data_IF_528580547845
#
_entry.id   IF_528580547845
#
_cell.length_a   1.000
_cell.length_b   1.000
_cell.length_c   1.000
_cell.angle_alpha   90.00
_cell.angle_beta   90.00
_cell.angle_gamma   90.00
#
_symmetry.space_group_name_H-M   'P 1'
#
loop_
_entity.id
_entity.type
_entity.pdbx_description
1 polymer ?
#
# COMPACT_ATOMS: atom_id res chain seq x y z
N UNK A 1 -4.14 17.27 1.90
CA UNK A 1 -3.68 17.89 0.96
C UNK A 1 -4.16 18.26 -0.62
N UNK A 2 -4.18 19.39 -1.54
CA UNK A 2 -4.29 19.30 -2.92
C UNK A 2 -2.90 18.14 -3.37
N UNK A 3 -3.58 17.70 -4.58
CA UNK A 3 -2.51 16.60 -5.36
C UNK A 3 -1.63 17.53 -6.34
N UNK A 4 -2.06 18.95 -6.69
CA UNK A 4 -0.88 19.62 -6.80
C UNK A 4 0.24 20.06 -6.14
N UNK A 5 0.09 19.96 -5.06
CA UNK A 5 1.15 20.28 -3.55
C UNK A 5 1.35 19.22 -3.28
N UNK A 6 1.10 18.00 -3.20
CA UNK A 6 1.37 16.18 -2.74
C UNK A 6 3.24 15.74 -3.16
N UNK A 7 3.46 16.62 -3.84
CA UNK A 7 4.81 16.30 -4.27
C UNK A 7 5.84 16.76 -3.37
N UNK A 8 5.47 18.13 -2.86
CA UNK A 8 6.83 19.04 -2.13
C UNK A 8 6.28 18.36 -0.26
N UNK A 9 5.16 17.16 -0.28
CA UNK A 9 5.15 16.47 1.13
C UNK A 9 6.10 15.63 1.57
N UNK A 10 6.48 16.36 2.25
CA UNK A 10 7.89 15.74 3.24
C UNK A 10 7.37 14.56 4.02
N UNK A 11 7.83 13.57 3.52
CA UNK A 11 7.40 12.41 4.65
C UNK A 11 8.34 12.67 6.16
N UNK A 12 9.59 13.37 6.12
CA UNK A 12 10.68 13.36 7.23
C UNK A 12 9.56 13.88 8.52
N UNK A 13 8.45 14.91 8.29
CA UNK A 13 7.87 16.39 9.13
C UNK A 13 6.63 15.01 9.73
N UNK A 14 6.33 13.80 8.88
CA UNK A 14 5.25 13.09 8.99
C UNK A 14 5.40 12.16 10.01
N UNK A 15 6.93 11.52 9.76
CA UNK A 15 7.54 10.44 10.44
C UNK A 15 7.89 11.00 11.81
N UNK A 16 8.08 12.27 12.18
CA UNK A 16 8.80 12.94 12.82
C UNK A 16 7.19 13.03 14.02
N UNK A 17 6.48 13.42 13.73
CA UNK A 17 5.28 13.93 14.06
C UNK A 17 4.60 12.29 15.06
N UNK A 18 4.89 11.03 13.93
CA UNK A 18 4.49 9.85 13.99
C UNK A 18 5.21 9.31 15.30
N UNK A 19 6.13 9.30 15.20
CA UNK A 19 7.53 9.38 16.75
C UNK A 19 6.84 9.99 18.01
N UNK A 20 6.45 11.06 17.98
CA UNK A 20 6.46 11.91 18.64
C UNK A 20 4.66 11.60 19.52
N UNK A 21 4.15 10.87 18.52
CA UNK A 21 2.75 10.86 18.96
C UNK A 21 2.76 8.88 19.99
N UNK A 22 3.80 8.26 19.13
CA UNK A 22 4.06 7.05 19.82
C UNK A 22 5.21 6.80 20.79
N UNK A 23 5.88 8.28 21.20
CA UNK A 23 6.53 8.24 22.47
C UNK A 23 6.18 7.06 23.33
N UNK A 24 7.12 6.73 24.16
CA UNK A 24 6.97 5.17 24.72
C UNK A 24 6.81 3.82 24.73
N UNK A 25 6.26 4.10 23.28
CA UNK A 25 5.99 2.71 22.86
C UNK A 25 6.94 2.09 22.00
N UNK A 26 6.84 0.75 21.40
CA UNK A 26 7.56 -0.18 20.99
C UNK A 26 6.75 -0.42 19.65
N UNK A 27 7.47 0.36 18.48
CA UNK A 27 6.46 -0.40 17.01
C UNK A 27 7.88 0.07 15.97
N UNK A 28 6.90 -0.53 14.73
CA UNK A 28 7.24 0.20 13.60
C UNK A 28 6.21 -0.12 12.50
N UNK A 29 6.26 0.82 12.03
CA UNK A 29 5.47 1.35 10.83
C UNK A 29 5.89 2.30 9.02
N UNK A 30 4.67 2.70 8.68
CA UNK A 30 4.98 3.28 7.19
C UNK A 30 3.91 4.07 7.30
N UNK A 31 4.50 5.43 6.04
CA UNK A 31 3.80 6.51 5.55
C UNK A 31 3.25 5.81 4.28
N UNK A 32 1.73 5.83 4.00
CA UNK A 32 0.94 5.77 2.95
C UNK A 32 0.48 6.72 2.68
N UNK A 33 0.00 7.25 1.15
CA UNK A 33 -0.31 8.13 0.72
C UNK A 33 -1.98 7.63 -0.10
N UNK A 34 -2.83 7.98 0.73
CA UNK A 34 -4.66 7.59 -0.14
C UNK A 34 -4.52 8.59 -1.30
N UNK A 35 -5.53 8.67 -2.48
CA UNK A 35 -5.45 9.57 -3.43
C UNK A 35 -7.18 9.73 -2.97
N UNK A 36 -7.57 10.43 -2.47
CA UNK A 36 -9.20 10.48 -2.58
C UNK A 36 -9.51 11.82 -3.94
N UNK A 37 -10.42 11.20 -4.36
CA UNK A 37 -10.90 11.86 -6.15
C UNK A 37 -12.18 12.98 -5.89
N UNK A 38 -13.00 13.08 -5.13
CA UNK A 38 -13.80 13.70 -4.86
C UNK A 38 -14.24 14.40 -3.23
N UNK A 39 -13.10 14.23 -2.74
CA UNK A 39 -12.84 14.63 -0.99
C UNK A 39 -13.01 16.35 -1.28
N UNK A 40 -12.14 16.96 -1.77
CA UNK A 40 -11.94 18.33 -2.66
C UNK A 40 -13.40 19.18 -3.09
N UNK A 41 -13.51 18.16 -4.05
CA UNK A 41 -15.00 18.91 -4.42
C UNK A 41 -16.10 19.04 -3.71
N UNK A 42 -16.32 17.98 -2.67
CA UNK A 42 -17.48 17.96 -1.72
C UNK A 42 -17.01 19.41 -0.90
N UNK A 43 -15.46 20.09 -0.91
CA UNK A 43 -15.63 21.11 -0.11
C UNK A 43 -15.41 22.47 -1.10
N UNK A 44 -16.10 22.44 -2.17
CA UNK A 44 -15.52 23.60 -3.41
C UNK A 44 -14.66 23.99 -4.21
N UNK A 45 -13.09 22.55 -3.64
CA UNK A 45 -11.65 22.50 -4.15
C UNK A 45 -11.56 22.21 -5.89
N UNK A 46 -10.89 21.97 -6.88
CA UNK A 46 -11.08 21.40 -8.17
C UNK A 46 -10.08 20.27 -7.77
N UNK A 47 -9.33 20.12 -7.34
CA UNK A 47 -7.94 18.98 -7.40
C UNK A 47 -7.74 17.65 -6.36
N UNK A 48 -8.43 17.03 -6.62
CA UNK A 48 -8.05 15.29 -6.03
C UNK A 48 -7.76 15.86 -4.62
N UNK A 49 -7.72 15.40 -3.77
CA UNK A 49 -7.01 14.84 -2.37
C UNK A 49 -6.19 14.11 -1.83
N UNK A 50 -4.90 14.55 -1.81
CA UNK A 50 -4.10 13.25 -1.19
C UNK A 50 -4.07 13.59 0.48
N UNK A 51 -4.43 12.27 0.59
CA UNK A 51 -4.27 12.23 2.22
C UNK A 51 -3.35 11.19 3.07
N UNK A 52 -2.23 11.58 3.62
CA UNK A 52 -1.47 10.82 4.11
C UNK A 52 -1.27 10.45 5.39
N UNK A 53 -1.29 9.12 5.67
CA UNK A 53 -2.27 8.81 6.93
C UNK A 53 -0.77 7.24 6.95
N UNK A 54 -0.73 7.06 8.30
CA UNK A 54 0.53 5.90 9.09
C UNK A 54 -0.40 4.81 9.40
N UNK A 55 0.88 3.98 8.90
CA UNK A 55 -0.01 2.28 9.50
C UNK A 55 1.31 1.82 10.06
N UNK A 56 1.00 1.39 11.36
CA UNK A 56 2.26 1.15 12.78
C UNK A 56 1.72 0.19 13.21
N UNK A 57 2.24 -1.08 13.52
CA UNK A 57 2.18 -2.04 14.65
C UNK A 57 3.07 -1.64 15.85
N UNK A 58 2.21 -1.79 17.19
CA UNK A 58 2.68 -1.49 18.37
C UNK A 58 2.81 -2.62 19.27
N UNK A 59 3.23 -3.21 20.39
CA UNK A 59 4.04 -3.79 21.14
C UNK A 59 4.33 -3.79 22.20
N UNK A 60 3.63 -4.22 23.51
CA UNK A 60 4.36 -4.04 24.67
C UNK A 60 3.55 -2.97 25.18
N UNK A 61 2.21 -3.06 25.40
CA UNK A 61 1.45 -2.33 26.55
C UNK A 61 0.43 -2.58 26.09
N UNK A 62 -0.56 -2.37 27.14
CA UNK A 62 -1.68 -2.69 27.29
C UNK A 62 -2.92 -2.05 26.22
N UNK A 63 -4.20 -2.62 26.28
CA UNK A 63 -5.55 -2.13 25.37
C UNK A 63 -5.38 -0.44 25.88
N UNK A 64 -5.67 -0.43 27.45
CA UNK A 64 -5.88 0.87 27.45
C UNK A 64 -5.25 1.93 27.29
N UNK A 65 -3.74 1.78 27.22
CA UNK A 65 -2.79 2.73 26.78
C UNK A 65 -2.83 3.47 25.24
N UNK A 66 -3.04 2.13 24.77
CA UNK A 66 -3.50 2.70 22.99
C UNK A 66 -4.78 3.44 22.97
N UNK A 67 -5.67 3.11 23.71
CA UNK A 67 -6.90 3.82 24.05
C UNK A 67 -7.67 4.84 24.39
N UNK A 68 -6.54 5.44 25.13
CA UNK A 68 -6.17 6.63 25.77
C UNK A 68 -5.26 7.36 25.00
N UNK A 69 -4.60 6.77 23.53
CA UNK A 69 -3.54 7.74 22.51
C UNK A 69 -4.21 7.94 21.68
N UNK A 70 -5.23 7.52 21.17
CA UNK A 70 -6.46 7.43 20.23
C UNK A 70 -7.19 8.60 20.63
N UNK A 71 -7.52 8.17 22.19
CA UNK A 71 -8.54 9.43 22.65
C UNK A 71 -7.88 11.21 22.51
N UNK A 72 -6.62 10.73 23.01
CA UNK A 72 -5.98 12.04 22.82
C UNK A 72 -6.10 12.58 21.25
N UNK A 73 -5.54 11.49 20.10
CA UNK A 73 -5.33 12.04 19.10
C UNK A 73 -7.12 12.66 18.16
N UNK A 74 -7.85 11.53 18.71
CA UNK A 74 -8.96 12.04 18.13
C UNK A 74 -9.80 13.25 18.63
N UNK A 75 -9.38 13.89 19.77
CA UNK A 75 -9.62 15.00 20.17
C UNK A 75 -9.15 16.35 19.64
N UNK A 76 -7.41 15.90 19.69
CA UNK A 76 -6.45 17.06 19.14
C UNK A 76 -6.28 17.15 17.50
N UNK A 77 -6.55 16.19 17.17
CA UNK A 77 -6.28 16.08 15.59
C UNK A 77 -7.47 16.01 14.48
N UNK A 78 -7.64 17.00 13.44
CA UNK A 78 -8.56 17.17 12.98
C UNK A 78 -8.85 15.90 11.68
N UNK A 79 -9.59 15.49 11.30
CA UNK A 79 -9.75 14.55 10.60
C UNK A 79 -10.30 14.91 8.91
N UNK A 80 -9.69 13.79 8.06
CA UNK A 80 -9.93 14.40 6.79
C UNK A 80 -11.42 14.74 6.27
N UNK A 81 -12.11 13.78 6.94
CA UNK A 81 -13.57 13.87 6.66
C UNK A 81 -13.98 14.30 7.88
N UNK A 82 -15.25 14.84 7.73
CA UNK A 82 -15.89 15.72 9.08
C UNK A 82 -16.48 14.13 9.81
N UNK A 83 -16.67 14.33 11.12
CA UNK A 83 -17.02 13.47 11.73
C UNK A 83 -15.97 11.57 11.88
N UNK A 84 -15.46 11.60 11.02
CA UNK A 84 -14.29 10.55 11.63
C UNK A 84 -13.64 10.95 12.13
N UNK A 85 -13.45 9.74 13.09
CA UNK A 85 -11.81 9.72 13.52
C UNK A 85 -10.49 9.46 12.90
N UNK A 86 -9.55 10.18 13.35
CA UNK A 86 -7.98 10.36 12.43
C UNK A 86 -7.52 9.15 12.95
N UNK A 87 -7.80 8.95 14.44
CA UNK A 87 -7.10 7.68 14.42
C UNK A 87 -8.16 6.31 14.86
N UNK A 88 -7.58 5.20 14.28
CA UNK A 88 -8.33 3.59 14.53
C UNK A 88 -7.20 2.92 14.60
N UNK A 89 -7.45 2.05 16.30
CA UNK A 89 -7.01 0.45 16.32
C UNK A 89 -7.63 -0.58 16.55
N UNK A 90 -6.58 -1.51 16.68
CA UNK A 90 -7.50 -2.70 16.48
C UNK A 90 -6.60 -3.43 17.05
N UNK A 91 -6.68 -4.64 17.89
CA UNK A 91 -5.70 -5.57 18.59
C UNK A 91 -5.94 -6.70 17.36
N UNK A 92 -4.70 -7.29 17.05
CA UNK A 92 -3.96 -8.04 15.75
C UNK A 92 -3.67 -9.81 16.83
N UNK A 93 -3.89 -10.93 15.93
CA UNK A 93 -3.39 -11.85 16.39
C UNK A 93 -1.86 -11.59 15.04
N UNK A 94 -1.12 -12.93 16.17
CA UNK A 94 0.37 -13.27 15.43
C UNK A 94 0.40 -13.11 13.83
N UNK A 95 -0.57 -14.08 13.62
CA UNK A 95 -0.47 -14.17 12.22
C UNK A 95 -1.75 -13.51 11.26
N UNK A 96 -2.46 -12.59 11.56
CA UNK A 96 -2.93 -11.05 11.13
C UNK A 96 -1.81 -9.89 11.16
N UNK A 97 -0.35 -10.10 11.97
CA UNK A 97 0.09 -8.72 12.25
C UNK A 97 1.38 -8.87 10.94
N UNK A 98 1.78 -10.28 10.29
CA UNK A 98 2.28 -10.25 8.54
C UNK A 98 1.67 -9.77 7.62
N UNK A 99 0.09 -10.31 7.71
CA UNK A 99 -0.77 -9.96 6.71
C UNK A 99 -0.92 -7.76 6.57
N UNK A 100 -0.75 -7.17 8.09
CA UNK A 100 -0.50 -6.00 8.20
C UNK A 100 0.39 -5.46 7.88
N UNK A 101 1.67 -6.58 8.07
CA UNK A 101 3.51 -5.76 7.59
C UNK A 101 2.84 -5.51 5.78
N UNK A 102 2.68 -6.66 5.03
CA UNK A 102 2.52 -6.54 3.86
C UNK A 102 1.81 -5.58 3.20
N UNK A 103 0.30 -4.73 4.02
CA UNK A 103 -0.61 -4.05 3.84
C UNK A 103 -0.32 -2.49 4.08
N UNK A 104 0.94 -2.19 4.99
CA UNK A 104 1.53 -0.76 5.07
C UNK A 104 3.07 -0.42 4.12
N UNK A 105 2.85 -1.80 3.36
CA UNK A 105 4.06 -1.56 1.97
C UNK A 105 3.59 -1.59 1.01
N UNK A 106 2.32 -1.51 0.54
CA UNK A 106 1.40 -1.69 -0.72
C UNK A 106 1.29 -0.37 -1.40
N UNK A 107 2.04 -0.32 -3.00
CA UNK A 107 1.92 1.08 -3.71
C UNK A 107 0.29 1.74 -3.42
N UNK A 108 0.12 2.79 -3.43
CA UNK A 108 -0.89 3.41 -3.67
C UNK A 108 -2.06 3.01 -4.98
N UNK A 109 -2.28 1.77 -5.21
CA UNK A 109 -2.63 1.38 -6.47
C UNK A 109 -4.28 1.96 -6.61
N UNK A 110 -4.92 2.32 -5.64
CA UNK A 110 -6.35 2.89 -5.68
C UNK A 110 -6.80 3.98 -5.11
N UNK A 111 -7.66 4.53 -5.58
CA UNK A 111 -8.22 5.91 -5.29
C UNK A 111 -9.47 5.41 -4.58
N UNK A 112 -9.95 6.46 -3.54
CA UNK A 112 -10.96 5.98 -2.74
C UNK A 112 -11.99 7.56 -3.18
N UNK A 113 -13.20 7.35 -2.87
CA UNK A 113 -14.22 8.38 -3.10
C UNK A 113 -15.14 8.25 -1.79
N UNK A 114 -15.29 9.41 -1.20
CA UNK A 114 -15.92 9.47 0.34
C UNK A 114 -17.46 10.19 -0.39
N UNK A 115 -18.12 8.99 0.23
CA UNK A 115 -19.74 9.58 0.20
C UNK A 115 -20.47 9.85 1.48
N UNK A 116 -20.75 11.36 1.35
CA UNK A 116 -21.39 10.95 2.56
C UNK A 116 -22.82 10.36 3.00
N UNK A 117 -22.98 10.09 3.80
CA UNK A 117 -24.34 9.46 4.35
C UNK A 117 -25.61 10.58 4.28
N UNK A 118 -26.18 10.24 4.24
CA UNK A 118 -27.80 11.42 4.04
C UNK A 118 -27.66 11.90 5.87
N UNK A 119 -28.08 13.01 6.18
CA UNK A 119 -28.14 13.25 7.26
C UNK A 119 -28.83 15.00 7.46
N UNK A 120 -29.57 14.79 8.60
CA UNK A 120 -29.88 16.41 9.21
C UNK A 120 -29.14 17.35 9.39
N UNK A 121 -28.75 18.43 9.10
CA UNK A 121 -28.21 19.23 10.10
C UNK A 121 -29.15 20.40 10.31
N UNK A 122 -28.98 20.62 11.27
CA UNK A 122 -29.69 22.37 11.91
C UNK A 122 -29.00 23.67 11.38
N UNK A 123 -29.86 24.14 10.45
CA UNK A 123 -28.88 25.81 10.40
C UNK A 123 -29.00 26.69 11.13
N UNK A 124 -28.09 26.90 11.73
CA UNK A 124 -27.55 27.50 12.75
C UNK A 124 -27.71 29.10 13.22
N UNK A 125 -28.68 29.49 11.60
CA UNK A 125 -29.10 30.91 12.02
C UNK A 125 -30.88 30.70 11.68
N UNK A 126 -31.60 29.60 11.00
CA UNK A 126 -32.72 29.23 11.14
C UNK A 126 -33.40 28.35 11.68
N UNK A 127 -32.52 27.84 13.23
CA UNK A 127 -33.17 26.90 13.30
C UNK A 127 -34.05 25.81 12.46
N UNK A 128 -33.91 25.41 11.26
CA UNK A 128 -34.29 24.25 10.54
C UNK A 128 -33.46 23.05 10.29
N UNK A 129 -34.26 22.48 9.90
CA UNK A 129 -33.53 20.95 9.88
C UNK A 129 -33.54 20.98 8.31
N UNK A 130 -32.44 20.74 7.76
CA UNK A 130 -31.93 21.16 6.79
C UNK A 130 -31.01 19.76 5.91
N UNK A 131 -31.35 19.27 4.87
CA UNK A 131 -30.67 18.29 4.64
C UNK A 131 -29.18 18.58 4.35
N UNK A 132 -28.57 17.46 5.12
CA UNK A 132 -27.17 17.68 5.37
C UNK A 132 -26.40 16.17 5.43
N UNK A 133 -24.92 16.63 6.00
CA UNK A 133 -24.01 15.23 5.75
C UNK A 133 -24.52 14.66 7.23
N UNK A 134 -24.83 13.77 7.48
CA UNK A 134 -24.47 12.86 8.90
C UNK A 134 -23.70 13.10 9.60
N UNK A 135 -22.00 13.68 9.13
CA UNK A 135 -21.10 13.08 9.66
C UNK A 135 -20.47 11.67 9.54
N UNK A 136 -20.82 11.12 8.75
CA UNK A 136 -20.45 9.77 8.64
C UNK A 136 -20.39 9.92 7.34
N UNK A 137 -19.00 8.85 6.77
CA UNK A 137 -19.51 8.62 5.27
C UNK A 137 -18.79 7.44 4.96
N UNK A 138 -19.61 6.41 3.67
CA UNK A 138 -18.82 5.66 3.41
C UNK A 138 -17.64 5.64 2.51
N UNK A 139 -17.08 4.68 2.35
CA UNK A 139 -15.70 5.03 1.44
C UNK A 139 -15.55 4.29 0.53
N UNK A 140 -15.67 4.11 -0.84
CA UNK A 140 -15.84 3.19 -2.22
C UNK A 140 -14.19 3.32 -2.57
N UNK A 141 -13.74 2.09 -2.82
CA UNK A 141 -12.23 2.04 -3.14
C UNK A 141 -12.16 1.45 -4.90
N UNK A 142 -11.42 2.03 -5.63
CA UNK A 142 -11.42 1.86 -7.15
C UNK A 142 -9.93 1.45 -7.46
N UNK A 143 -9.43 0.83 -8.49
CA UNK A 143 -7.89 0.64 -9.57
C UNK A 143 -7.89 2.27 -9.53
N UNK A 144 -6.56 2.69 -9.53
CA UNK A 144 -6.54 4.07 -10.28
C UNK A 144 -6.39 4.22 -11.35
N UNK A 145 -7.15 5.07 -12.41
CA UNK A 145 -6.94 5.58 -13.74
C UNK A 145 -5.42 6.11 -14.24
N UNK A 146 -4.92 5.10 -15.29
CA UNK A 146 -3.63 5.60 -15.73
C UNK A 146 -3.32 7.02 -15.40
N UNK A 147 -3.81 8.15 -15.35
CA UNK A 147 -3.62 9.26 -15.45
C UNK A 147 -3.12 9.82 -14.16
N UNK A 148 -4.33 9.24 -13.17
CA UNK A 148 -4.41 9.47 -12.10
C UNK A 148 -2.77 8.32 -11.22
N UNK A 149 -2.60 7.05 -11.51
CA UNK A 149 -1.61 6.07 -11.43
C UNK A 149 0.16 7.03 -11.36
N UNK A 150 -0.27 7.77 -12.71
CA UNK A 150 1.48 8.41 -13.18
C UNK A 150 1.41 9.78 -12.71
N UNK A 151 0.31 10.40 -11.80
CA UNK A 151 0.82 11.54 -10.82
C UNK A 151 0.70 10.92 -9.55
N UNK A 152 0.16 9.44 -9.13
CA UNK A 152 0.86 9.26 -7.57
C UNK A 152 1.56 8.61 -7.37
N UNK A 153 2.74 8.46 -9.13
CA UNK A 153 3.96 7.87 -9.20
C UNK A 153 5.12 9.16 -8.74
N UNK A 154 4.40 10.11 -9.61
CA UNK A 154 5.22 11.22 -9.29
C UNK A 154 4.96 12.60 -8.11
N UNK A 155 4.43 12.08 -7.63
CA UNK A 155 3.89 12.24 -5.78
C UNK A 155 5.15 11.46 -5.10
N UNK A 156 5.18 10.67 -4.98
CA UNK A 156 5.66 9.64 -4.73
C UNK A 156 7.28 9.89 -4.82
N UNK A 157 8.00 9.89 -6.16
CA UNK A 157 8.98 10.02 -6.68
C UNK A 157 10.23 9.14 -6.55
N UNK A 158 11.08 9.62 -5.81
CA UNK A 158 12.45 8.45 -5.85
C UNK A 158 12.23 7.63 -4.42
N UNK A 159 11.20 8.22 -3.83
CA UNK A 159 11.04 7.60 -1.96
C UNK A 159 11.50 6.08 -2.18
N UNK A 160 11.99 5.70 -1.29
CA UNK A 160 13.02 4.45 -0.82
C UNK A 160 11.58 3.64 0.10
N UNK A 161 12.03 2.32 0.59
CA UNK A 161 10.93 1.87 1.22
C UNK A 161 11.65 2.47 3.01
N UNK A 162 12.82 2.43 3.47
CA UNK A 162 13.49 3.50 4.15
C UNK A 162 13.17 4.93 4.46
N UNK A 163 12.48 5.24 3.45
CA UNK A 163 12.03 7.12 3.42
C UNK A 163 11.19 7.47 3.88
N UNK A 164 9.88 6.32 4.04
CA UNK A 164 8.47 6.44 4.29
C UNK A 164 8.25 5.42 5.96
N UNK A 165 9.29 4.20 6.37
CA UNK A 165 9.46 3.62 7.33
C UNK A 165 9.68 4.69 8.48
N UNK A 166 9.40 4.20 9.38
CA UNK A 166 9.32 4.55 11.07
C UNK A 166 9.48 3.61 12.39
N UNK A 167 9.99 4.27 13.43
CA UNK A 167 10.18 3.18 14.45
C UNK A 167 10.56 3.46 15.80
N UNK A 168 10.05 3.15 17.09
CA UNK A 168 10.35 3.24 18.33
C UNK A 168 10.64 2.31 18.73
N UNK A 169 11.16 2.30 20.22
CA UNK A 169 11.84 1.42 21.38
C UNK A 169 12.02 0.14 20.78
N UNK A 170 12.02 -1.36 20.58
CA UNK A 170 12.27 -2.57 19.85
C UNK A 170 12.10 -2.31 18.91
N UNK A 171 11.47 -1.52 18.42
CA UNK A 171 11.22 -1.46 16.82
C UNK A 171 11.88 -0.81 15.86
N UNK A 172 13.03 -0.22 16.44
CA UNK A 172 14.08 0.27 16.03
C UNK A 172 14.78 -0.67 15.69
N UNK A 173 15.62 -1.51 16.38
CA UNK A 173 16.58 -2.82 15.85
C UNK A 173 16.02 -3.48 14.60
N UNK A 174 14.44 -4.26 15.32
CA UNK A 174 13.79 -4.53 14.28
C UNK A 174 13.58 -4.18 12.31
N UNK A 175 13.33 -3.45 12.95
CA UNK A 175 13.38 -2.32 11.63
C UNK A 175 14.81 -2.64 10.89
N UNK A 176 16.22 -2.06 11.69
CA UNK A 176 17.37 -1.82 11.07
C UNK A 176 17.68 -3.35 10.61
N UNK A 177 17.60 -4.36 11.38
CA UNK A 177 17.85 -5.94 11.07
C UNK A 177 16.95 -6.58 9.17
N UNK A 178 15.66 -5.75 9.87
CA UNK A 178 14.52 -6.37 8.42
C UNK A 178 14.89 -5.52 7.11
N UNK A 179 15.56 -4.34 7.05
CA UNK A 179 16.20 -3.26 6.21
C UNK A 179 17.76 -4.07 5.61
N UNK A 180 18.48 -4.28 6.62
CA UNK A 180 19.70 -5.01 6.15
C UNK A 180 19.31 -6.50 5.69
N UNK A 181 18.98 -7.52 6.11
CA UNK A 181 18.77 -8.19 5.21
C UNK A 181 17.97 -8.10 3.90
N UNK A 182 16.66 -7.58 4.06
CA UNK A 182 16.48 -7.20 2.51
C UNK A 182 17.37 -7.09 1.73
N UNK A 183 18.04 -5.57 1.88
CA UNK A 183 19.33 -5.07 0.78
C UNK A 183 20.37 -6.45 0.73
N UNK A 184 20.55 -7.34 1.91
CA UNK A 184 21.54 -8.11 1.52
C UNK A 184 20.83 -9.34 0.36
N UNK A 185 19.41 -9.82 0.45
CA UNK A 185 19.00 -10.57 0.10
C UNK A 185 19.05 -9.96 -1.81
N UNK A 186 18.51 -8.86 -2.18
CA UNK A 186 18.42 -8.04 -2.87
C UNK A 186 19.37 -8.51 -3.71
N UNK A 187 21.04 -7.99 -2.86
CA UNK A 187 22.29 -8.16 -3.80
C UNK A 187 22.42 -9.64 -4.10
N UNK A 188 22.31 -10.67 -3.50
CA UNK A 188 22.29 -12.21 -3.94
C UNK A 188 22.15 -12.47 -4.52
N UNK A 189 20.48 -11.90 -4.87
CA UNK A 189 19.32 -12.23 -6.28
C UNK A 189 19.80 -11.33 -7.52
N UNK A 190 20.83 -10.24 -7.43
CA UNK A 190 20.96 -9.61 -8.45
C UNK A 190 22.47 -10.08 -8.84
N UNK A 191 23.60 -10.65 -7.93
CA UNK A 191 24.76 -11.77 -8.63
C UNK A 191 24.30 -12.94 -9.10
N UNK A 192 23.06 -13.69 -8.43
CA UNK A 192 22.80 -14.70 -8.79
C UNK A 192 22.02 -14.81 -10.83
N UNK A 193 21.05 -14.01 -10.64
CA UNK A 193 21.12 -13.47 -12.17
C UNK A 193 21.98 -12.97 -12.62
N UNK A 194 23.27 -12.36 -12.81
CA UNK A 194 23.91 -11.88 -13.22
C UNK A 194 24.81 -13.41 -13.91
N UNK A 195 24.69 -13.99 -12.34
CA UNK A 195 25.93 -15.51 -13.41
C UNK A 195 25.07 -16.36 -14.41
N UNK A 196 23.47 -16.49 -13.95
CA UNK A 196 22.72 -17.04 -14.80
C UNK A 196 22.96 -16.35 -16.21
N UNK A 197 22.79 -15.04 -16.43
CA UNK A 197 22.98 -14.29 -17.88
C UNK A 197 24.63 -14.29 -18.49
N UNK A 198 25.59 -14.37 -17.60
CA UNK A 198 26.52 -15.16 -18.02
C UNK A 198 27.05 -16.34 -18.52
N UNK A 199 26.03 -17.38 -17.69
CA UNK A 199 26.27 -18.73 -18.20
C UNK A 199 25.43 -18.73 -19.57
N UNK A 200 24.27 -18.33 -20.06
CA UNK A 200 23.52 -18.27 -20.75
C UNK A 200 24.09 -17.51 -21.99
N UNK A 201 25.25 -16.81 -22.09
CA UNK A 201 26.08 -15.79 -22.99
C UNK A 201 27.02 -17.06 -23.36
N UNK A 202 27.31 -17.87 -22.48
CA UNK A 202 28.83 -18.67 -22.93
C UNK A 202 28.50 -19.25 -24.37
N UNK A 203 29.53 -19.29 -25.31
CA UNK A 203 29.24 -20.60 -26.04
C UNK A 203 28.97 -22.04 -25.62
N UNK A 204 27.93 -22.82 -26.02
CA UNK A 204 27.97 -24.23 -25.70
C UNK A 204 28.76 -24.94 -26.27
N UNK A 205 29.84 -25.58 -25.21
CA UNK A 205 31.03 -26.34 -25.73
C UNK A 205 30.41 -27.10 -26.83
N UNK A 206 31.63 -27.05 -28.01
CA UNK A 206 31.22 -28.15 -28.97
C UNK A 206 31.26 -29.50 -28.78
N UNK A 207 29.92 -30.06 -28.35
CA UNK A 207 30.22 -31.01 -27.29
C UNK A 207 28.84 -32.44 -28.59
N UNK A 208 29.64 -33.07 -29.24
CA UNK A 208 29.31 -34.21 -29.89
C UNK A 208 27.57 -34.08 -30.24
N UNK A 209 27.40 -33.68 -31.79
CA UNK A 209 26.12 -33.60 -32.19
C UNK A 209 25.73 -35.31 -32.46
N UNK A 210 24.98 -35.76 -31.64
CA UNK A 210 24.62 -36.99 -31.39
C UNK A 210 23.25 -37.52 -32.51
N UNK A 211 24.20 -38.26 -33.71
CA UNK A 211 23.63 -38.30 -34.85
C UNK A 211 22.02 -38.90 -34.34
N UNK A 212 21.20 -37.86 -35.08
CA UNK A 212 19.96 -37.53 -35.06
C UNK A 212 19.59 -39.27 -36.32
N UNK A 213 18.92 -40.28 -35.23
CA UNK A 213 18.52 -41.47 -35.46
C UNK A 213 17.40 -41.09 -36.71
N UNK A 214 17.77 -41.07 -38.24
CA UNK A 214 16.54 -41.75 -39.13
C UNK A 214 15.33 -42.22 -38.73
N UNK A 215 14.39 -41.61 -39.10
CA UNK A 215 12.84 -42.30 -38.87
C UNK A 215 12.98 -43.58 -39.51
N UNK A 216 12.87 -44.32 -39.16
CA UNK A 216 12.20 -45.63 -40.07
C UNK A 216 11.10 -45.47 -40.71
N UNK A 217 11.12 -46.27 -42.40
CA UNK A 217 9.74 -45.74 -43.30
C UNK A 217 8.43 -46.68 -42.86
N UNK A 218 7.72 -46.45 -42.50
CA UNK A 218 6.26 -46.61 -42.15
C UNK A 218 5.88 -47.73 -43.25
N UNK A 219 5.52 -49.08 -42.95
CA UNK A 219 5.24 -49.65 -43.55
C UNK A 219 3.88 -49.42 -44.06
N UNK A 220 2.88 -49.28 -44.76
CA UNK A 220 1.51 -49.01 -45.60
C UNK A 220 0.87 -50.63 -45.30
N UNK A 221 0.23 -50.61 -44.42
CA UNK A 221 -1.03 -51.69 -44.08
C UNK A 221 -2.17 -51.67 -44.82
N UNK A 222 -2.70 -52.85 -45.50
CA UNK A 222 -3.33 -52.52 -46.73
C UNK A 222 -5.37 -52.23 -46.36
N UNK A 223 -6.01 -51.84 -47.01
CA UNK A 223 -7.19 -51.43 -46.48
C UNK A 223 -8.56 -52.53 -46.60
N UNK A 224 -9.25 -52.00 -46.23
CA UNK A 224 -10.97 -52.81 -46.27
C UNK A 224 -11.69 -51.61 -45.90
N UNK A 225 -12.15 -50.81 -46.51
CA UNK A 225 -13.56 -51.51 -47.02
C UNK A 225 -14.98 -51.57 -46.22
N UNK A 226 -16.15 -51.51 -45.97
CA UNK A 226 -17.13 -51.01 -46.63
C UNK A 226 -18.23 -50.45 -45.66
N UNK A 227 -18.45 -49.44 -45.65
CA UNK A 227 -20.02 -48.87 -46.22
C UNK A 227 -21.22 -48.76 -44.74
N UNK A 228 -22.29 -47.67 -45.45
CA UNK A 228 -22.68 -46.85 -44.22
C UNK A 228 -24.32 -47.18 -43.75
N UNK A 229 -24.76 -46.92 -42.45
CA UNK A 229 -26.17 -46.32 -42.74
C UNK A 229 -26.17 -45.24 -41.58
#
# INVERSE_FOLDING_TARGET
>A
MPLSWAKGFKHAEMRDRATTLLDGFSYFGAIDLALYSNVSVMFNGRDATVAPHIHALTWGHSESEIAQLAARVNQSTPALLRGMPPFHYHILKADEALARVNYMLKAPLSEYRAIPKEGAEIDPVTRRIIPGIKGSFDQKKRALRPGALWKMTSVLGSRTIPDIMFAGGEGVALLKSSIANAVWRIREDDTGLREMKIRRRLPVPPGRIKERKRPKPQRNGPGSRESPS
#
